data_IF_021768304073
#
_entry.id   IF_021768304073
#
_cell.length_a   1.000
_cell.length_b   1.000
_cell.length_c   1.000
_cell.angle_alpha   90.00
_cell.angle_beta   90.00
_cell.angle_gamma   90.00
#
_symmetry.space_group_name_H-M   'P 1'
#
loop_
_entity.id
_entity.type
_entity.pdbx_description
1 polymer ?
#
# COMPACT_ATOMS: atom_id res chain seq x y z
N UNK A 1 -2.63 -8.02 -21.34
CA UNK A 1 -3.14 -9.24 -20.27
C UNK A 1 -2.57 -9.29 -19.29
N UNK A 2 -1.27 -10.00 -19.66
CA UNK A 2 -0.36 -10.60 -18.27
C UNK A 2 -0.14 -9.45 -17.55
N UNK A 3 0.41 -8.38 -17.92
CA UNK A 3 0.96 -7.20 -17.55
C UNK A 3 -0.37 -6.56 -16.22
N UNK A 4 -1.20 -6.29 -16.46
CA UNK A 4 -2.32 -5.59 -15.89
C UNK A 4 -2.50 -6.48 -14.47
N UNK A 5 -2.63 -8.62 -14.89
CA UNK A 5 -2.68 -8.98 -13.15
C UNK A 5 -1.37 -8.59 -12.59
N UNK A 6 -0.27 -8.50 -13.03
CA UNK A 6 1.15 -8.05 -12.52
C UNK A 6 1.06 -6.49 -11.25
N UNK A 7 0.40 -5.77 -12.58
CA UNK A 7 0.37 -4.44 -11.73
C UNK A 7 -0.80 -4.59 -10.52
N UNK A 8 -1.95 -5.54 -11.22
CA UNK A 8 -2.95 -5.67 -9.60
C UNK A 8 -2.13 -6.38 -8.68
N UNK A 9 -1.42 -7.21 -8.92
CA UNK A 9 -0.43 -7.79 -7.24
C UNK A 9 0.06 -7.05 -6.70
N UNK A 10 1.16 -6.11 -7.29
CA UNK A 10 1.89 -4.94 -7.37
C UNK A 10 1.32 -4.30 -6.21
N UNK A 11 0.28 -3.52 -6.70
CA UNK A 11 -1.27 -2.25 -6.39
C UNK A 11 -1.72 -2.93 -5.10
N UNK A 12 -2.13 -4.27 -4.84
CA UNK A 12 -2.77 -4.54 -3.85
C UNK A 12 -1.94 -5.09 -2.79
N UNK A 13 -0.32 -5.11 -3.48
CA UNK A 13 0.70 -5.40 -2.60
C UNK A 13 0.88 -4.15 -1.62
N UNK A 14 0.83 -3.32 -2.48
CA UNK A 14 1.08 -1.58 -1.62
C UNK A 14 0.29 -0.99 -0.86
N UNK A 15 -0.94 -1.45 -1.18
CA UNK A 15 -2.16 -0.95 -0.65
C UNK A 15 -2.39 -2.02 0.95
N UNK A 16 -2.20 -3.11 0.54
CA UNK A 16 -2.19 -4.38 1.77
C UNK A 16 -1.08 -3.72 2.56
N UNK A 17 0.23 -3.27 2.60
CA UNK A 17 1.14 -3.16 3.21
C UNK A 17 1.30 -1.46 3.76
N UNK A 18 0.57 -0.44 3.00
CA UNK A 18 -0.38 0.57 4.00
C UNK A 18 -1.24 0.50 5.10
N UNK A 19 -2.17 -0.52 5.08
CA UNK A 19 -3.27 -0.49 6.06
C UNK A 19 -2.89 -1.70 6.64
N UNK A 20 -1.72 -2.61 6.63
CA UNK A 20 -1.33 -3.45 7.95
C UNK A 20 -0.21 -2.60 8.26
N UNK A 21 0.42 -1.71 7.49
CA UNK A 21 1.41 -0.96 8.88
C UNK A 21 0.65 -0.33 9.49
N UNK A 22 -0.26 0.86 9.07
CA UNK A 22 -1.13 1.14 9.50
C UNK A 22 -1.50 0.43 11.28
N UNK A 23 -2.06 -0.88 10.93
CA UNK A 23 -2.50 -1.45 12.10
C UNK A 23 -1.50 -2.72 12.75
N UNK A 24 -0.27 -2.80 12.27
CA UNK A 24 0.78 -3.33 13.28
C UNK A 24 1.84 -2.32 13.54
N UNK A 25 2.04 -1.25 13.43
CA UNK A 25 3.21 -0.22 13.80
C UNK A 25 3.15 0.03 15.10
N UNK A 26 4.15 0.02 16.12
CA UNK A 26 4.41 0.83 17.44
C UNK A 26 3.76 2.79 17.38
N UNK A 27 3.25 3.18 16.28
CA UNK A 27 3.21 4.21 16.18
C UNK A 27 2.23 4.49 17.17
N UNK A 28 1.04 3.78 17.85
CA UNK A 28 -0.12 4.18 18.90
C UNK A 28 -0.26 2.87 19.00
N UNK A 29 -0.08 2.11 20.95
CA UNK A 29 -1.10 1.31 21.17
C UNK A 29 -2.56 1.17 20.35
N UNK A 30 -2.82 2.73 20.02
CA UNK A 30 -4.39 2.59 19.46
C UNK A 30 -4.84 2.20 18.20
N UNK A 31 -3.82 1.85 17.44
CA UNK A 31 -3.47 1.27 16.20
C UNK A 31 -3.57 0.19 16.17
N UNK A 32 -2.78 -1.08 17.36
CA UNK A 32 -2.60 -2.47 17.01
C UNK A 32 -3.60 -3.38 17.72
N UNK A 33 -4.97 -2.14 18.11
CA UNK A 33 -6.57 -3.10 18.00
C UNK A 33 -7.47 -2.99 16.86
N UNK A 34 -6.79 -2.68 15.72
CA UNK A 34 -7.88 -2.71 14.74
C UNK A 34 -7.64 -3.81 13.90
N UNK A 35 -8.26 -3.93 13.72
CA UNK A 35 -8.93 -5.44 12.63
C UNK A 35 -9.20 -5.03 10.95
N UNK A 36 -8.51 -5.43 10.17
CA UNK A 36 -9.54 -5.84 9.01
C UNK A 36 -10.11 -6.88 8.61
N UNK A 37 -11.06 -7.06 8.33
CA UNK A 37 -11.96 -8.21 8.19
C UNK A 37 -12.27 -8.30 6.73
N UNK A 38 -11.85 -7.81 5.82
CA UNK A 38 -11.95 -8.12 4.34
C UNK A 38 -11.49 -6.97 3.17
N UNK A 39 -11.26 -7.09 2.22
CA UNK A 39 -10.70 -6.33 1.37
C UNK A 39 -10.94 -6.93 -0.17
N UNK A 40 -10.81 -5.79 -1.01
CA UNK A 40 -11.07 -6.16 -2.53
C UNK A 40 -10.66 -4.60 -3.37
N UNK A 41 -10.85 -5.53 -4.74
CA UNK A 41 -10.35 -4.33 -5.54
C UNK A 41 -11.81 -3.87 -6.49
N UNK A 42 -12.08 -2.41 -6.04
CA UNK A 42 -13.14 -1.85 -6.60
C UNK A 42 -12.97 -1.61 -8.15
N UNK A 43 -11.66 -0.84 -9.20
CA UNK A 43 -11.15 -0.47 -10.23
C UNK A 43 -9.67 -0.78 -10.52
N UNK A 44 -9.72 -1.66 -11.51
CA UNK A 44 -8.52 -1.02 -11.65
C UNK A 44 -7.91 -0.21 -13.46
N UNK A 45 -7.36 0.70 -13.78
CA UNK A 45 -7.67 1.65 -15.26
C UNK A 45 -6.27 1.32 -15.54
N UNK A 46 -5.79 0.72 -16.51
CA UNK A 46 -4.19 0.84 -17.25
C UNK A 46 -4.23 2.83 -17.70
N UNK A 47 -3.98 3.84 -17.50
CA UNK A 47 -3.65 4.64 -17.48
C UNK A 47 -2.13 5.18 -18.83
N UNK A 48 -1.71 4.39 -19.16
CA UNK A 48 -0.28 3.85 -19.86
C UNK A 48 0.20 2.94 -19.83
N UNK A 49 1.33 2.42 -21.16
CA UNK A 49 2.32 1.73 -20.44
C UNK A 49 3.03 1.66 -19.58
N UNK A 50 2.96 2.40 -18.62
CA UNK A 50 3.81 2.71 -17.37
C UNK A 50 3.27 2.97 -16.35
N UNK A 51 1.80 3.41 -16.09
CA UNK A 51 1.29 3.64 -15.02
C UNK A 51 -0.19 2.98 -14.95
N UNK A 52 -0.68 2.93 -14.19
CA UNK A 52 -2.13 2.22 -13.70
C UNK A 52 -2.75 2.88 -12.61
N UNK A 53 -3.66 3.57 -12.82
CA UNK A 53 -4.75 4.11 -11.87
C UNK A 53 -6.07 2.98 -11.13
N UNK A 54 -5.74 2.81 -9.72
CA UNK A 54 -6.75 2.07 -8.90
C UNK A 54 -7.71 2.47 -8.02
N UNK A 55 -8.17 1.62 -7.37
CA UNK A 55 -8.66 1.40 -6.46
C UNK A 55 -9.55 0.37 -5.64
N UNK A 56 -9.09 0.09 -4.20
CA UNK A 56 -9.56 -0.91 -3.39
C UNK A 56 -10.43 -0.39 -2.68
N UNK A 57 -10.99 -1.12 -1.47
CA UNK A 57 -11.61 -0.91 -0.12
C UNK A 57 -11.45 -2.00 0.83
N UNK A 58 -11.44 -1.86 1.71
CA UNK A 58 -10.87 -2.48 3.00
C UNK A 58 -12.03 -2.09 4.00
N UNK A 59 -12.38 -3.30 4.80
CA UNK A 59 -13.59 -3.48 5.60
C UNK A 59 -12.77 -3.31 6.91
N UNK A 60 -12.93 -2.18 7.89
CA UNK A 60 -12.17 -2.34 9.15
C UNK A 60 -13.10 -2.34 10.27
N UNK A 61 -12.31 -2.70 11.47
CA UNK A 61 -12.77 -2.46 12.79
C UNK A 61 -12.10 -1.35 13.56
N UNK A 62 -12.15 -0.14 13.96
CA UNK A 62 -11.05 0.67 14.56
C UNK A 62 -11.97 1.44 15.74
N UNK A 63 -11.31 0.41 17.09
CA UNK A 63 -11.82 0.80 18.15
C UNK A 63 -11.74 1.81 18.68
N UNK A 64 -11.02 2.48 18.14
CA UNK A 64 -10.14 3.45 18.68
C UNK A 64 -10.46 5.06 18.09
N UNK A 65 -10.21 6.10 18.28
CA UNK A 65 -10.65 7.58 17.35
C UNK A 65 -10.45 7.24 16.02
N UNK A 66 -11.22 8.21 15.38
CA UNK A 66 -11.10 8.31 13.81
C UNK A 66 -10.21 9.08 13.54
N UNK A 67 -9.28 8.65 12.29
CA UNK A 67 -7.77 8.88 11.93
C UNK A 67 -8.06 9.27 10.79
N UNK A 68 -6.83 10.14 10.21
CA UNK A 68 -6.76 10.59 8.69
C UNK A 68 -5.50 9.76 8.17
N UNK A 69 -5.51 9.55 6.91
CA UNK A 69 -3.86 8.80 6.58
C UNK A 69 -3.68 9.80 5.29
N UNK A 70 -2.55 10.55 5.77
CA UNK A 70 -2.34 11.21 4.07
C UNK A 70 -0.97 11.01 3.83
N UNK A 71 -0.08 12.23 2.99
CA UNK A 71 1.02 11.79 1.89
C UNK A 71 1.45 10.72 1.70
N UNK A 72 0.87 9.59 1.54
CA UNK A 72 0.83 8.20 1.01
C UNK A 72 1.99 8.20 -0.40
N UNK A 73 3.15 7.03 0.22
CA UNK A 73 3.75 7.25 -1.11
C UNK A 73 4.69 5.98 -0.71
N UNK A 74 4.28 5.12 -1.93
CA UNK A 74 4.96 3.72 -1.74
C UNK A 74 6.55 3.78 -3.27
N UNK A 75 7.25 2.77 -3.36
CA UNK A 75 8.37 2.44 -3.91
C UNK A 75 8.66 0.88 -3.73
N UNK A 76 8.61 0.12 -4.94
CA UNK A 76 8.92 -1.18 -4.72
C UNK A 76 10.66 -0.75 -5.62
N UNK A 77 11.50 -2.15 -4.97
CA UNK A 77 12.33 -2.47 -5.19
C UNK A 77 13.01 -3.80 -5.71
N UNK A 78 13.91 -3.98 -7.06
CA UNK A 78 14.22 -5.28 -6.75
C UNK A 78 15.63 -5.26 -7.23
N UNK A 79 16.06 -6.16 -5.65
CA UNK A 79 17.69 -6.47 -5.95
C UNK A 79 18.31 -5.06 -5.59
N UNK A 80 17.91 -4.29 -5.24
CA UNK A 80 18.01 -2.88 -4.15
C UNK A 80 18.30 -1.66 -6.24
N UNK A 81 17.31 -2.45 -6.91
CA UNK A 81 17.09 -1.02 -8.04
C UNK A 81 15.42 -0.86 -7.66
N UNK A 82 14.90 0.61 -7.90
CA UNK A 82 13.67 1.09 -7.93
C UNK A 82 13.10 0.78 -9.49
N UNK A 83 11.49 -0.32 -8.85
CA UNK A 83 11.08 -0.87 -10.06
C UNK A 83 9.41 -0.04 -10.23
N UNK A 84 8.88 0.18 -9.18
CA UNK A 84 7.74 0.56 -9.32
C UNK A 84 7.69 1.95 -8.31
N UNK A 85 6.85 2.85 -8.26
CA UNK A 85 6.36 3.97 -7.30
C UNK A 85 5.16 4.32 -7.37
N UNK A 86 4.15 4.61 -6.40
CA UNK A 86 2.82 4.62 -6.15
C UNK A 86 2.61 5.64 -4.69
N UNK A 87 1.53 6.32 -5.02
CA UNK A 87 0.74 7.06 -4.66
C UNK A 87 -0.48 7.33 -4.30
N UNK A 88 -1.15 7.50 -3.29
CA UNK A 88 -2.85 7.32 -2.93
C UNK A 88 -3.00 8.71 -2.03
N UNK A 89 -4.15 9.32 -2.67
CA UNK A 89 -5.08 10.23 -1.62
C UNK A 89 -5.19 10.11 -0.31
N UNK A 90 -5.11 11.52 0.65
CA UNK A 90 -5.89 10.90 2.05
C UNK A 90 -6.63 10.10 2.31
N UNK A 91 -7.06 9.31 3.20
CA UNK A 91 -8.12 8.65 3.38
C UNK A 91 -8.82 8.88 4.67
N UNK A 92 -9.65 8.52 5.12
CA UNK A 92 -10.29 8.70 6.71
C UNK A 92 -10.71 7.16 7.37
N UNK A 93 -10.58 6.93 8.51
CA UNK A 93 -11.00 5.70 8.94
C UNK A 93 -11.90 6.30 10.30
N UNK A 94 -13.09 6.00 9.98
CA UNK A 94 -14.05 5.93 11.13
C UNK A 94 -13.90 4.85 12.40
N UNK A 95 -14.40 5.60 13.54
CA UNK A 95 -14.24 4.57 14.70
C UNK A 95 -15.24 3.67 14.69
N UNK A 96 -15.43 2.39 14.68
CA UNK A 96 -15.96 1.23 14.67
C UNK A 96 -15.34 0.45 13.14
N UNK A 97 -16.82 -0.30 13.13
CA UNK A 97 -16.95 -0.89 11.60
C UNK A 97 -17.18 0.28 10.53
N UNK A 98 -16.13 0.24 9.46
CA UNK A 98 -16.29 0.68 7.96
C UNK A 98 -15.95 0.38 7.18
N UNK A 99 -16.54 0.64 5.93
CA UNK A 99 -15.89 0.19 4.59
C UNK A 99 -15.11 1.40 4.04
N UNK A 100 -13.48 1.29 4.11
CA UNK A 100 -12.80 2.44 3.56
C UNK A 100 -12.27 2.12 1.96
N UNK A 101 -12.64 2.97 1.19
CA UNK A 101 -12.16 3.20 -0.21
C UNK A 101 -11.25 4.12 -0.44
N UNK A 102 -9.69 3.58 -0.93
CA UNK A 102 -8.24 3.80 -0.74
C UNK A 102 -8.13 3.55 -2.34
N UNK A 103 -8.17 4.59 -2.88
CA UNK A 103 -7.79 5.03 -4.40
C UNK A 103 -5.85 5.38 -4.63
N UNK A 104 -5.47 5.43 -5.59
CA UNK A 104 -4.06 5.71 -5.94
C UNK A 104 -3.54 5.48 -7.79
N UNK A 105 -2.78 5.63 -7.52
CA UNK A 105 -1.86 5.60 -8.84
C UNK A 105 -0.54 4.93 -8.83
N UNK A 106 0.16 4.14 -9.82
CA UNK A 106 1.40 3.33 -9.57
C UNK A 106 1.62 3.92 -11.33
N UNK A 107 3.43 3.84 -11.03
CA UNK A 107 3.50 3.87 -12.37
C UNK A 107 5.59 3.30 -12.10
N UNK A 108 5.81 3.10 -13.36
CA UNK A 108 7.05 2.54 -13.76
C UNK A 108 8.25 4.01 -12.64
N UNK A 109 9.33 3.41 -12.19
CA UNK A 109 10.57 4.36 -11.81
C UNK A 109 10.85 4.76 -12.79
N UNK A 110 12.02 6.15 -12.71
CA UNK A 110 12.90 6.23 -14.08
C UNK A 110 14.22 5.60 -14.08
N UNK A 111 14.24 4.74 -15.10
CA UNK A 111 15.22 3.87 -15.60
C UNK A 111 14.69 1.98 -15.42
N UNK A 112 13.58 2.12 -14.87
CA UNK A 112 12.77 1.00 -14.74
C UNK A 112 12.63 0.41 -15.91
N UNK A 113 12.93 -0.43 -16.77
CA UNK A 113 12.44 -1.10 -18.04
C UNK A 113 10.79 -1.99 -17.52
N UNK A 114 10.51 -1.99 -19.08
CA UNK A 114 8.74 -2.77 -19.38
C UNK A 114 9.57 -4.68 -18.94
N UNK A 115 11.14 -4.41 -19.74
CA UNK A 115 11.03 -6.28 -19.25
C UNK A 115 11.56 -6.65 -18.12
N UNK A 116 11.59 -5.50 -17.08
CA UNK A 116 12.18 -6.06 -15.39
C UNK A 116 11.10 -6.25 -15.02
N UNK A 117 9.80 -5.20 -15.57
CA UNK A 117 8.22 -5.75 -15.13
C UNK A 117 8.18 -7.20 -15.21
N UNK A 118 8.47 -6.92 -16.55
CA UNK A 118 7.92 -8.61 -17.13
C UNK A 118 8.88 -9.67 -16.15
N UNK A 119 9.91 -9.47 -15.84
CA UNK A 119 10.77 -10.69 -15.08
C UNK A 119 9.73 -10.97 -13.86
N UNK A 120 9.08 -9.60 -12.81
CA UNK A 120 8.27 -9.84 -12.49
C UNK A 120 7.11 -11.31 -12.15
N UNK A 121 6.92 -11.47 -13.44
CA UNK A 121 5.82 -12.69 -13.48
C UNK A 121 6.74 -14.03 -12.96
N UNK A 122 7.90 -14.26 -13.02
CA UNK A 122 8.93 -15.17 -12.12
C UNK A 122 9.20 -14.32 -10.47
N UNK A 123 8.00 -13.81 -10.07
CA UNK A 123 8.55 -13.56 -9.20
C UNK A 123 8.83 -14.39 -7.56
N UNK A 124 10.10 -14.43 -6.97
CA UNK A 124 10.50 -14.34 -6.32
C UNK A 124 10.33 -13.07 -5.07
N UNK A 125 9.41 -13.43 -4.33
CA UNK A 125 9.28 -12.59 -2.80
C UNK A 125 10.53 -12.10 -2.36
N UNK A 126 11.47 -12.85 -2.32
CA UNK A 126 13.02 -12.19 -1.42
C UNK A 126 13.58 -11.93 -1.74
N UNK A 127 13.56 -11.10 -3.73
CA UNK A 127 14.48 -10.44 -4.06
C UNK A 127 13.71 -9.05 -4.41
N UNK A 128 12.56 -8.62 -3.11
CA UNK A 128 12.09 -7.54 -3.39
C UNK A 128 11.48 -7.07 -2.09
N UNK A 129 11.85 -5.91 -2.20
CA UNK A 129 11.76 -4.83 -1.06
C UNK A 129 10.91 -3.90 -1.30
N UNK A 130 10.14 -2.80 -0.08
CA UNK A 130 9.33 -2.01 -0.44
C UNK A 130 9.49 -0.72 0.88
N UNK A 131 9.81 0.67 -0.03
CA UNK A 131 9.69 1.81 1.08
C UNK A 131 8.38 2.16 1.17
N UNK A 132 7.66 2.78 2.25
CA UNK A 132 6.31 3.27 2.39
C UNK A 132 6.45 4.44 3.45
N UNK A 133 6.10 5.48 2.79
CA UNK A 133 5.81 6.69 4.10
C UNK A 133 4.23 6.92 4.05
N UNK A 134 3.85 7.75 4.98
CA UNK A 134 2.50 7.97 4.75
C UNK A 134 2.85 9.03 6.47
N UNK A 135 1.10 9.82 6.65
CA UNK A 135 1.21 10.62 7.72
C UNK A 135 0.20 10.12 8.71
N UNK A 136 -0.63 10.08 9.85
CA UNK A 136 -1.46 9.45 10.66
C UNK A 136 -1.96 10.75 11.41
N UNK A 137 -3.10 11.45 11.08
CA UNK A 137 -3.37 12.52 11.78
C UNK A 137 -4.25 11.91 12.58
N UNK A 138 -4.35 12.29 13.71
CA UNK A 138 -5.18 11.78 14.77
C UNK A 138 -6.48 12.71 15.10
N UNK A 139 -7.89 12.47 15.55
CA UNK A 139 -9.12 13.78 15.58
C UNK A 139 -8.89 14.54 16.68
N UNK A 140 -7.62 14.31 17.39
CA UNK A 140 -7.38 15.04 18.43
C UNK A 140 -6.45 16.74 17.61
N UNK A 141 -5.99 16.04 16.36
CA UNK A 141 -5.02 17.13 15.63
C UNK A 141 -3.52 16.46 15.61
N UNK A 142 -3.30 15.33 15.94
CA UNK A 142 -1.81 14.86 16.65
C UNK A 142 -1.68 14.07 15.17
N UNK A 143 -0.43 14.04 14.95
CA UNK A 143 0.57 13.59 13.33
C UNK A 143 1.64 13.15 13.98
N UNK A 144 1.92 12.16 13.21
CA UNK A 144 2.83 10.95 13.02
C UNK A 144 3.30 10.74 11.66
N UNK A 145 3.97 11.10 10.89
CA UNK A 145 5.15 10.12 9.82
C UNK A 145 5.17 8.69 10.56
N UNK A 146 4.99 7.63 9.53
CA UNK A 146 5.14 6.64 9.92
C UNK A 146 6.59 6.65 8.20
N UNK A 147 7.26 5.94 8.51
CA UNK A 147 8.43 5.85 7.30
C UNK A 147 8.62 4.40 7.78
N UNK A 148 8.89 3.82 6.70
CA UNK A 148 9.56 2.29 6.35
C UNK A 148 10.28 2.05 5.45
N UNK A 149 11.60 2.22 5.58
CA UNK A 149 12.20 1.02 4.21
C UNK A 149 13.27 -0.19 4.32
N UNK A 150 13.37 -0.27 3.23
CA UNK A 150 13.70 -2.23 2.91
C UNK A 150 12.99 -3.06 3.54
N UNK A 151 11.23 -2.68 3.74
CA UNK A 151 10.56 -3.72 4.28
C UNK A 151 10.99 -4.73 3.15
N UNK A 152 10.92 -6.00 3.74
CA UNK A 152 11.15 -7.33 2.57
C UNK A 152 9.22 -7.43 2.55
N UNK A 153 9.54 -7.74 1.15
CA UNK A 153 8.17 -8.17 0.38
C UNK A 153 7.21 -9.55 1.43
N UNK A 154 8.36 -10.47 1.20
CA UNK A 154 8.02 -11.52 2.40
C UNK A 154 7.54 -11.32 3.88
N UNK A 155 8.00 -10.12 4.87
CA UNK A 155 6.96 -9.45 5.69
C UNK A 155 5.71 -9.30 5.18
N UNK A 156 5.23 -8.98 4.59
CA UNK A 156 4.41 -8.05 4.42
C UNK A 156 2.99 -9.39 4.18
N UNK A 157 4.02 -10.53 3.22
CA UNK A 157 2.84 -11.55 2.48
C UNK A 157 2.54 -12.69 3.97
N UNK A 158 3.63 -13.09 4.91
CA UNK A 158 3.08 -13.15 6.35
C UNK A 158 2.03 -12.55 7.32
N UNK A 159 1.88 -10.98 7.12
CA UNK A 159 0.68 -10.07 7.42
C UNK A 159 -0.45 -10.83 7.31
N UNK A 160 -1.15 -12.10 6.30
CA UNK A 160 -2.47 -12.35 6.56
C UNK A 160 -2.95 -13.12 7.46
#
# INVERSE_FOLDING_TARGET
MKINNMLKKLYILLIVAVVTLVAADDCAAQFSKMTIKDYGIKSIVPESFSSVRGAVWVEVVNPTETFTVSDISGKVYKEGSPMIQGTAPAFTVGKGESKVEISGAASLCPGASLWSVLGMFFFDPEDYSVDISMTITLASGTKRTVEKKNLPVTALLKLK
#
